data_IF_013830094745
#
_entry.id   IF_013830094745
#
_cell.length_a   1.000
_cell.length_b   1.000
_cell.length_c   1.000
_cell.angle_alpha   90.00
_cell.angle_beta   90.00
_cell.angle_gamma   90.00
#
_symmetry.space_group_name_H-M   'P 1'
#
loop_
_entity.id
_entity.type
_entity.pdbx_description
1 polymer ?
#
# COMPACT_ATOMS: atom_id res chain seq x y z
N UNK A 1 13.51 5.04 19.08
CA UNK A 1 12.66 4.76 17.97
C UNK A 1 11.24 5.83 17.33
N UNK A 2 11.25 6.88 16.56
CA UNK A 2 10.21 7.28 15.64
C UNK A 2 9.69 7.22 14.77
N UNK A 3 8.31 7.09 14.29
CA UNK A 3 7.59 6.71 13.48
C UNK A 3 6.71 7.79 12.90
N UNK A 4 6.95 8.16 11.35
CA UNK A 4 5.77 9.13 11.22
C UNK A 4 5.16 8.20 10.57
N UNK A 5 3.36 8.65 10.48
CA UNK A 5 2.12 8.12 10.00
C UNK A 5 2.01 9.06 9.14
N UNK A 6 2.06 8.68 7.59
CA UNK A 6 2.25 9.85 6.29
C UNK A 6 0.94 9.54 6.15
N UNK A 7 0.11 10.35 5.62
CA UNK A 7 -1.39 10.17 5.28
C UNK A 7 -1.44 11.80 4.44
N UNK A 8 -1.20 11.28 3.22
CA UNK A 8 -1.62 11.74 1.72
C UNK A 8 -3.28 12.27 1.60
N UNK A 9 -3.63 12.89 1.53
CA UNK A 9 -5.18 12.82 1.61
C UNK A 9 -5.47 14.36 0.83
N UNK A 10 -7.15 14.54 0.54
CA UNK A 10 -7.44 15.82 -0.08
C UNK A 10 -8.13 16.64 1.53
N UNK A 11 -9.42 17.30 1.28
CA UNK A 11 -9.60 17.99 2.30
C UNK A 11 -10.26 17.07 3.09
N UNK A 12 -10.68 15.87 3.23
CA UNK A 12 -11.25 14.96 4.12
C UNK A 12 -10.43 13.76 4.03
N UNK A 13 -10.83 12.67 5.02
CA UNK A 13 -10.37 11.26 4.96
C UNK A 13 -11.83 10.38 5.85
N UNK A 14 -11.86 9.66 5.24
CA UNK A 14 -12.73 8.03 5.11
C UNK A 14 -13.20 8.35 7.10
N UNK A 15 -14.21 7.93 7.46
CA UNK A 15 -14.63 7.85 8.56
C UNK A 15 -13.67 6.27 9.20
N UNK A 16 -13.63 5.24 8.63
CA UNK A 16 -13.16 4.16 8.64
C UNK A 16 -12.27 4.08 9.21
N UNK A 17 -11.17 5.14 8.06
CA UNK A 17 -9.89 5.36 8.13
C UNK A 17 -9.88 6.49 9.42
N UNK A 18 -10.70 7.35 10.16
CA UNK A 18 -10.11 7.39 11.24
C UNK A 18 -10.24 6.71 12.22
N UNK A 19 -11.22 6.18 12.45
CA UNK A 19 -11.42 4.56 13.15
C UNK A 19 -10.29 3.61 13.38
N UNK A 20 -9.88 3.52 12.12
CA UNK A 20 -8.32 2.45 12.29
C UNK A 20 -7.13 3.02 12.63
N UNK A 21 -7.38 4.59 12.38
CA UNK A 21 -5.68 5.12 12.66
C UNK A 21 -5.62 5.73 14.50
N UNK A 22 -7.23 5.90 14.42
CA UNK A 22 -7.30 5.84 16.48
C UNK A 22 -6.94 4.43 17.22
N UNK A 23 -7.19 3.26 16.67
CA UNK A 23 -6.93 2.07 16.79
C UNK A 23 -5.51 1.62 17.14
N UNK A 24 -4.73 2.40 15.98
CA UNK A 24 -3.55 2.11 15.39
C UNK A 24 -2.51 1.92 16.83
N UNK A 25 -2.09 0.22 17.17
CA UNK A 25 -1.03 0.37 17.99
C UNK A 25 0.29 1.05 18.10
N UNK A 26 0.79 2.00 18.93
CA UNK A 26 1.95 2.31 18.78
C UNK A 26 3.06 1.81 18.83
N UNK A 27 4.43 1.82 18.11
CA UNK A 27 5.52 1.10 18.66
C UNK A 27 6.57 2.27 18.76
N UNK A 28 6.82 2.79 19.77
CA UNK A 28 8.25 3.89 20.09
C UNK A 28 6.94 5.00 19.80
N UNK A 29 7.86 6.73 19.37
CA UNK A 29 6.98 7.63 19.49
C UNK A 29 6.40 7.82 17.71
N UNK A 30 5.41 8.20 17.61
CA UNK A 30 4.46 8.25 16.61
C UNK A 30 3.83 9.56 16.26
N UNK A 31 4.04 10.13 15.33
CA UNK A 31 3.79 11.64 14.94
C UNK A 31 2.64 11.12 13.48
N UNK A 32 1.69 11.68 13.52
CA UNK A 32 0.55 11.78 12.06
C UNK A 32 0.81 13.13 11.52
N UNK A 33 1.30 12.88 10.10
CA UNK A 33 0.81 13.67 9.44
C UNK A 33 0.05 13.70 7.96
N UNK A 34 -0.89 14.73 8.37
CA UNK A 34 -1.55 15.13 7.11
C UNK A 34 -1.34 15.47 6.23
N UNK A 35 -1.34 15.54 4.81
CA UNK A 35 -0.73 16.60 3.90
C UNK A 35 -1.57 16.46 2.73
N UNK A 36 -2.91 17.44 2.51
CA UNK A 36 -3.57 18.21 1.83
C UNK A 36 -3.15 18.68 0.56
N UNK A 37 -3.45 18.14 -0.43
CA UNK A 37 -2.96 18.36 -1.48
C UNK A 37 -4.08 17.75 -2.86
N UNK A 38 -4.19 17.95 -4.02
CA UNK A 38 -5.19 17.49 -4.85
C UNK A 38 -4.02 17.19 -5.88
N UNK A 39 -2.45 17.02 -5.67
CA UNK A 39 -1.68 16.15 -6.38
C UNK A 39 -1.13 15.25 -5.41
N UNK A 40 -1.50 13.58 -5.40
CA UNK A 40 -0.54 12.62 -4.55
C UNK A 40 0.39 12.57 -4.46
N UNK A 41 1.36 13.11 -5.56
CA UNK A 41 2.85 13.03 -5.95
C UNK A 41 3.31 13.65 -4.98
N UNK A 42 2.91 15.19 -5.39
CA UNK A 42 3.34 15.98 -4.22
C UNK A 42 3.42 16.31 -2.86
N UNK A 43 2.17 15.58 -2.39
CA UNK A 43 1.59 15.39 -1.13
C UNK A 43 2.57 14.09 -0.44
N UNK A 44 2.57 13.77 -0.95
CA UNK A 44 3.86 12.34 -1.05
C UNK A 44 5.26 12.96 -1.12
N UNK A 45 5.93 13.79 -1.62
CA UNK A 45 7.35 13.94 -1.70
C UNK A 45 7.21 14.90 -0.49
N UNK A 46 5.99 16.08 -0.18
CA UNK A 46 6.51 16.87 1.01
C UNK A 46 6.22 15.91 2.13
N UNK A 47 5.48 15.18 2.02
CA UNK A 47 5.51 14.44 3.63
C UNK A 47 6.80 13.47 3.74
N UNK A 48 7.63 12.63 2.41
CA UNK A 48 8.80 12.13 2.57
C UNK A 48 9.76 13.25 2.74
N UNK A 49 9.92 14.47 2.47
CA UNK A 49 11.22 15.23 2.68
C UNK A 49 10.68 15.64 4.31
N UNK A 50 9.39 15.90 4.92
CA UNK A 50 9.48 16.17 6.11
C UNK A 50 9.72 14.58 7.13
N UNK A 51 9.15 13.57 6.79
CA UNK A 51 9.81 12.46 7.01
C UNK A 51 11.84 12.55 7.26
N UNK A 52 12.03 13.05 6.84
CA UNK A 52 13.69 13.36 6.89
C UNK A 52 13.92 14.56 7.85
N UNK A 53 13.49 15.62 7.50
CA UNK A 53 13.67 16.87 8.28
C UNK A 53 13.63 16.35 9.42
N UNK A 54 12.54 15.68 10.20
CA UNK A 54 12.14 15.67 11.70
C UNK A 54 13.10 14.33 12.06
N UNK A 55 13.88 13.89 11.05
CA UNK A 55 14.96 12.53 11.86
C UNK A 55 14.15 11.67 12.34
N UNK A 56 13.07 10.99 11.73
CA UNK A 56 12.06 9.73 11.95
C UNK A 56 12.81 8.77 11.36
N UNK A 57 12.69 7.38 12.26
CA UNK A 57 13.49 5.95 11.61
C UNK A 57 12.68 5.75 10.92
N UNK A 58 11.41 5.75 11.06
CA UNK A 58 10.45 4.69 10.17
C UNK A 58 9.29 5.80 9.20
N UNK A 59 8.68 5.22 8.64
CA UNK A 59 7.32 6.08 7.80
C UNK A 59 6.75 5.13 7.28
N UNK A 60 5.48 5.32 7.75
CA UNK A 60 4.27 4.43 7.57
C UNK A 60 3.02 5.36 6.61
N UNK A 61 3.31 4.91 5.13
CA UNK A 61 2.46 5.37 4.61
C UNK A 61 1.28 4.62 4.31
N UNK A 62 -0.15 5.41 4.54
CA UNK A 62 -1.28 5.10 4.80
C UNK A 62 -2.18 6.15 3.86
N UNK A 63 -3.06 5.12 3.17
CA UNK A 63 -3.98 6.60 2.17
C UNK A 63 -5.38 6.24 2.87
N UNK A 64 -5.94 7.94 2.90
CA UNK A 64 -6.64 7.99 3.38
C UNK A 64 -8.04 7.37 3.62
N UNK A 65 -8.49 6.52 2.16
CA UNK A 65 -9.60 5.48 2.21
C UNK A 65 -8.75 4.10 2.56
N UNK A 66 -7.87 3.78 3.50
CA UNK A 66 -7.67 2.68 3.59
C UNK A 66 -7.97 2.56 5.19
N UNK A 67 -8.57 1.09 5.41
CA UNK A 67 -9.27 0.29 6.94
C UNK A 67 -8.52 -0.73 7.03
N UNK A 68 -7.43 -0.85 8.32
CA UNK A 68 -6.79 -1.63 8.81
C UNK A 68 -6.90 -1.34 9.99
N UNK A 69 -6.15 -3.17 10.46
CA UNK A 69 -6.14 -4.03 12.20
C UNK A 69 -5.30 -2.88 12.62
N UNK A 70 -5.68 -2.81 14.07
CA UNK A 70 -4.39 -2.15 15.34
C UNK A 70 -3.43 -2.42 15.35
N UNK A 71 -2.81 -3.67 14.73
CA UNK A 71 -1.59 -4.45 15.22
C UNK A 71 -0.57 -4.55 13.60
N UNK A 72 -1.22 -3.39 12.76
CA UNK A 72 -0.88 -3.66 11.40
C UNK A 72 0.26 -3.12 11.16
N UNK A 73 1.08 -1.86 12.11
CA UNK A 73 2.32 -1.14 11.98
C UNK A 73 3.51 -2.09 12.82
N UNK A 74 2.90 -2.37 13.86
CA UNK A 74 3.82 -3.89 14.73
C UNK A 74 4.10 -4.76 14.02
N UNK A 75 2.90 -5.27 13.24
CA UNK A 75 3.14 -6.64 12.19
C UNK A 75 4.13 -6.02 10.78
N UNK A 76 4.16 -5.06 10.24
CA UNK A 76 4.86 -4.50 9.27
C UNK A 76 7.04 -4.12 10.13
N UNK A 77 6.48 -4.06 10.77
CA UNK A 77 7.44 -3.70 11.78
C UNK A 77 8.12 -4.93 11.64
N UNK A 78 8.09 -6.21 12.24
CA UNK A 78 8.66 -6.93 12.50
C UNK A 78 9.20 -7.60 11.59
N UNK A 79 9.01 -7.09 10.28
CA UNK A 79 9.39 -7.50 8.79
C UNK A 79 10.59 -6.82 8.84
N UNK A 80 10.35 -5.20 8.96
CA UNK A 80 11.85 -4.66 8.79
C UNK A 80 12.66 -4.97 9.75
N UNK A 81 12.56 -5.26 10.87
CA UNK A 81 13.23 -5.90 12.11
C UNK A 81 13.82 -7.11 11.43
N UNK A 82 13.84 -7.93 10.35
CA UNK A 82 14.37 -9.02 9.73
C UNK A 82 15.45 -8.88 8.94
N UNK A 83 15.35 -7.48 8.72
CA UNK A 83 16.42 -6.71 7.64
C UNK A 83 15.96 -6.48 6.29
N UNK A 84 14.75 -5.92 6.35
CA UNK A 84 13.67 -5.48 4.72
C UNK A 84 13.58 -3.95 5.07
N UNK A 85 13.79 -3.04 3.84
CA UNK A 85 13.87 -2.28 4.52
C UNK A 85 12.16 -1.47 3.64
N UNK A 86 11.67 -1.80 2.88
CA UNK A 86 10.41 -1.67 2.29
C UNK A 86 9.70 -3.14 2.36
N UNK A 87 8.49 -2.97 3.38
CA UNK A 87 8.00 -3.73 3.71
C UNK A 87 5.86 -3.31 3.37
N UNK A 88 5.63 -3.50 2.25
CA UNK A 88 3.78 -3.49 2.19
C UNK A 88 2.87 -4.72 2.59
N UNK A 89 1.69 -4.24 3.18
CA UNK A 89 0.50 -4.56 3.24
C UNK A 89 -0.04 -4.98 2.10
N UNK A 90 -0.86 -6.66 2.51
CA UNK A 90 -1.64 -6.79 1.39
C UNK A 90 -3.06 -5.92 1.36
N UNK A 91 -3.13 -4.65 -0.22
CA UNK A 91 -4.39 -3.70 -0.49
C UNK A 91 -4.51 -4.32 -1.94
N UNK A 92 -6.18 -4.13 -2.01
CA UNK A 92 -6.61 -4.46 -3.14
C UNK A 92 -7.23 -3.39 -4.06
N UNK A 93 -7.37 -2.87 -5.17
CA UNK A 93 -7.86 -1.76 -6.05
C UNK A 93 -9.13 -1.76 -5.60
N UNK A 94 -9.83 -0.53 -5.37
CA UNK A 94 -11.44 -0.32 -5.02
C UNK A 94 -12.05 -0.12 -6.49
N UNK A 95 -11.81 -0.65 -7.50
CA UNK A 95 -12.49 -1.32 -8.60
C UNK A 95 -12.13 -2.05 -9.37
N UNK A 96 -13.19 -2.84 -9.81
CA UNK A 96 -12.95 -4.24 -10.73
C UNK A 96 -11.75 -4.66 -11.62
N UNK A 97 -11.26 -5.14 -11.66
CA UNK A 97 -11.26 -6.31 -10.88
C UNK A 97 -10.86 -7.12 -9.80
N UNK A 98 -10.75 -5.69 -8.71
CA UNK A 98 -9.84 -5.73 -7.32
C UNK A 98 -8.75 -6.31 -6.87
N UNK A 99 -8.18 -6.89 -7.89
CA UNK A 99 -7.12 -7.15 -7.80
C UNK A 99 -5.67 -6.43 -6.94
N UNK A 100 -5.05 -7.37 -6.29
CA UNK A 100 -3.73 -6.74 -4.96
C UNK A 100 -2.99 -5.79 -5.78
N UNK A 101 -2.38 -4.97 -5.58
CA UNK A 101 -1.77 -3.71 -6.20
C UNK A 101 -0.23 -4.17 -5.90
N UNK A 102 -0.25 -5.30 -6.42
CA UNK A 102 1.39 -6.46 -6.24
C UNK A 102 1.57 -6.54 -7.98
N UNK A 103 3.02 -6.42 -8.28
CA UNK A 103 3.68 -6.21 -9.59
C UNK A 103 4.34 -6.97 -9.64
N UNK A 104 5.20 -8.17 -10.13
CA UNK A 104 5.83 -9.11 -10.15
C UNK A 104 7.16 -8.44 -11.56
N UNK A 105 6.69 -7.76 -12.06
CA UNK A 105 7.56 -7.02 -13.03
C UNK A 105 6.65 -5.79 -13.53
N UNK A 106 8.23 -4.88 -13.52
CA UNK A 106 8.20 -3.19 -13.97
C UNK A 106 9.52 -2.71 -14.61
N UNK A 107 9.10 -2.63 -15.37
CA UNK A 107 10.54 -1.56 -16.86
C UNK A 107 9.91 -1.18 -16.57
N UNK A 108 10.86 0.03 -17.06
CA UNK A 108 10.67 0.89 -18.05
C UNK A 108 11.27 1.20 -19.91
N UNK A 109 10.35 1.43 -20.37
CA UNK A 109 11.17 1.09 -21.73
C UNK A 109 12.32 2.54 -22.20
N UNK A 110 12.51 2.67 -23.32
CA UNK A 110 12.93 3.69 -24.19
C UNK A 110 12.15 5.10 -24.18
N UNK A 111 10.43 4.55 -24.52
CA UNK A 111 8.96 5.51 -24.91
C UNK A 111 8.08 4.98 -23.61
N UNK A 112 7.84 5.75 -23.01
CA UNK A 112 6.67 5.14 -22.53
C UNK A 112 5.70 3.90 -23.13
N UNK A 113 5.64 3.75 -24.42
CA UNK A 113 4.23 2.85 -24.99
C UNK A 113 5.27 1.54 -24.81
N UNK A 114 6.86 1.36 -24.58
CA UNK A 114 7.52 0.20 -24.37
C UNK A 114 7.67 -0.26 -22.54
N UNK A 115 6.96 0.32 -22.08
CA UNK A 115 7.01 0.47 -20.69
C UNK A 115 6.31 -0.56 -20.12
N UNK A 116 6.65 -1.38 -19.44
CA UNK A 116 5.78 -3.18 -19.07
C UNK A 116 5.26 -3.28 -17.64
N UNK A 117 4.80 -3.31 -17.24
CA UNK A 117 3.90 -3.86 -15.97
C UNK A 117 3.06 -5.16 -15.83
N UNK A 118 3.48 -5.86 -14.89
CA UNK A 118 2.53 -6.97 -14.76
C UNK A 118 2.19 -7.31 -13.36
N UNK A 119 0.81 -7.32 -13.06
CA UNK A 119 0.11 -7.47 -11.64
C UNK A 119 -0.07 -8.94 -11.33
N UNK A 120 0.50 -9.47 -10.11
CA UNK A 120 0.73 -10.63 -9.44
C UNK A 120 -0.13 -10.60 -8.47
N UNK A 121 -1.46 -11.93 -9.29
CA UNK A 121 -2.80 -12.15 -8.80
C UNK A 121 -2.38 -12.94 -7.41
N UNK A 122 -1.54 -14.30 -8.29
CA UNK A 122 -1.36 -15.87 -7.89
C UNK A 122 -0.06 -15.39 -6.65
N UNK A 123 -0.08 -14.38 -5.92
CA UNK A 123 1.23 -14.59 -5.00
C UNK A 123 1.44 -15.22 -3.87
N UNK A 124 2.54 -15.10 -3.47
CA UNK A 124 2.77 -16.09 -2.63
C UNK A 124 2.26 -15.88 -1.31
N UNK A 125 1.31 -16.77 -0.49
CA UNK A 125 0.44 -16.68 0.64
C UNK A 125 0.80 -16.45 2.36
N UNK A 126 2.64 -17.15 2.20
CA UNK A 126 2.91 -18.14 3.31
C UNK A 126 3.89 -17.22 4.29
N UNK A 127 4.41 -16.53 3.42
CA UNK A 127 4.85 -14.73 4.12
C UNK A 127 5.61 -13.79 3.11
N UNK A 128 6.62 -12.83 3.82
CA UNK A 128 6.93 -11.95 3.04
C UNK A 128 7.70 -12.36 1.84
N UNK A 129 7.17 -11.35 0.98
CA UNK A 129 7.51 -12.42 -0.84
C UNK A 129 8.81 -10.92 -1.55
N UNK A 130 9.47 -11.21 -1.93
CA UNK A 130 9.85 -9.71 -2.57
C UNK A 130 8.54 -9.72 -3.93
N UNK A 131 9.04 -8.25 -4.45
CA UNK A 131 8.40 -7.64 -6.02
C UNK A 131 9.02 -6.63 -6.59
N UNK A 132 8.47 -6.16 -7.73
CA UNK A 132 9.30 -4.96 -8.83
C UNK A 132 8.18 -4.04 -7.62
N UNK A 133 7.30 -4.09 -7.79
CA UNK A 133 6.58 -2.75 -7.19
C UNK A 133 5.44 -2.89 -6.21
N UNK A 134 4.53 -1.95 -5.97
CA UNK A 134 3.89 -2.01 -5.31
C UNK A 134 2.67 -0.77 -5.14
N UNK A 135 1.61 -0.73 -4.80
CA UNK A 135 0.72 0.22 -4.49
C UNK A 135 1.17 0.79 -3.08
N UNK A 136 0.71 1.94 -2.81
CA UNK A 136 1.13 2.92 -1.53
C UNK A 136 -0.17 2.83 -0.26
N UNK A 137 -1.04 2.30 -0.69
CA UNK A 137 -2.14 2.05 0.42
C UNK A 137 -1.65 2.49 1.52
N UNK A 138 -0.92 0.77 1.76
CA UNK A 138 -0.45 1.07 2.99
C UNK A 138 1.15 0.33 2.92
N UNK A 139 2.31 0.89 3.73
CA UNK A 139 3.85 0.19 3.32
C UNK A 139 4.77 1.26 4.11
N UNK A 140 5.39 0.51 4.84
CA UNK A 140 6.14 0.64 6.03
C UNK A 140 7.77 0.71 5.43
N UNK A 141 8.26 2.01 5.65
CA UNK A 141 9.89 1.77 5.15
C UNK A 141 10.86 2.25 6.25
N UNK A 142 12.53 2.12 6.24
CA UNK A 142 13.11 3.18 7.03
C UNK A 142 13.24 4.45 6.21
N UNK A 143 13.34 5.53 7.24
CA UNK A 143 13.41 6.64 6.77
C UNK A 143 14.58 6.93 5.93
N UNK A 144 16.22 6.27 6.08
CA UNK A 144 16.76 6.19 5.06
C UNK A 144 16.94 6.08 3.86
N UNK A 145 16.02 5.13 3.52
CA UNK A 145 15.76 4.73 1.83
C UNK A 145 14.52 6.06 1.35
N UNK A 146 14.32 7.13 1.69
CA UNK A 146 13.92 8.23 1.42
C UNK A 146 15.02 9.12 0.82
N UNK A 147 15.89 9.65 2.48
CA UNK A 147 17.50 10.04 2.44
C UNK A 147 17.96 9.35 0.82
N UNK A 148 18.30 7.97 0.67
CA UNK A 148 19.19 7.48 -0.49
C UNK A 148 19.08 8.07 -1.65
N UNK A 149 17.33 7.74 -1.49
CA UNK A 149 16.23 7.95 -2.91
C UNK A 149 16.64 9.34 -3.51
N UNK A 150 16.22 10.73 -2.84
CA UNK A 150 16.12 12.10 -2.98
C UNK A 150 18.22 12.55 -3.37
N UNK A 151 18.32 11.92 -2.23
CA UNK A 151 20.21 12.04 -2.91
C UNK A 151 20.71 12.00 -4.72
N UNK A 152 20.13 10.53 -4.87
CA UNK A 152 20.43 10.25 -6.12
C UNK A 152 19.31 10.55 -7.10
N UNK A 153 18.31 10.58 -6.97
CA UNK A 153 17.45 11.33 -8.17
C UNK A 153 17.08 12.44 -8.00
N UNK A 154 17.05 13.87 -6.68
CA UNK A 154 16.18 14.77 -6.59
C UNK A 154 14.93 14.66 -6.38
N UNK A 155 13.74 13.64 -6.31
CA UNK A 155 12.59 13.56 -6.32
C UNK A 155 12.72 12.10 -5.39
N UNK A 156 11.46 11.92 -4.91
CA UNK A 156 10.90 10.75 -4.35
C UNK A 156 10.20 10.20 -5.20
N UNK A 157 8.77 10.90 -5.09
CA UNK A 157 7.36 10.35 -5.94
C UNK A 157 7.35 11.10 -6.96
N UNK A 158 8.27 12.21 -8.23
CA UNK A 158 7.74 12.83 -9.21
C UNK A 158 7.52 11.78 -10.15
N UNK A 159 6.17 11.51 -11.27
CA UNK A 159 5.75 10.52 -12.05
C UNK A 159 6.78 10.32 -13.31
N UNK A 160 7.04 9.24 -13.18
CA UNK A 160 8.41 8.67 -14.20
C UNK A 160 7.17 8.91 -15.58
N UNK A 161 8.01 9.05 -16.85
CA UNK A 161 6.90 9.01 -18.24
C UNK A 161 6.25 7.34 -18.20
N UNK A 162 5.69 7.61 -18.03
CA UNK A 162 3.86 6.40 -18.43
C UNK A 162 4.00 5.65 -17.29
N UNK A 163 4.43 6.15 -15.65
CA UNK A 163 4.45 5.49 -14.71
C UNK A 163 3.16 6.21 -13.57
N UNK A 164 2.89 6.09 -12.51
CA UNK A 164 2.23 6.61 -11.31
C UNK A 164 3.42 7.05 -10.47
N UNK A 165 2.91 7.43 -9.50
CA UNK A 165 4.30 8.06 -8.41
C UNK A 165 4.42 6.78 -7.82
N UNK A 166 3.90 5.69 -6.78
CA UNK A 166 4.25 4.53 -6.82
C UNK A 166 5.42 4.16 -7.21
N UNK A 167 5.04 3.70 -8.73
CA UNK A 167 5.69 2.77 -9.48
C UNK A 167 7.08 3.61 -9.88
N UNK A 168 6.91 4.76 -9.61
CA UNK A 168 8.18 5.64 -10.22
C UNK A 168 9.27 5.65 -8.72
N UNK A 169 8.30 5.87 -7.65
CA UNK A 169 8.87 5.56 -6.31
C UNK A 169 9.35 4.02 -6.49
N UNK A 170 9.07 3.39 -6.56
CA UNK A 170 9.50 1.88 -6.97
C UNK A 170 10.93 1.43 -7.43
N UNK A 171 10.91 2.13 -8.78
CA UNK A 171 12.02 2.07 -9.97
C UNK A 171 13.30 2.93 -9.54
N UNK A 172 13.08 4.24 -8.30
CA UNK A 172 13.90 5.08 -8.07
C UNK A 172 14.69 4.24 -7.04
N UNK A 173 13.81 3.07 -5.95
CA UNK A 173 14.21 2.81 -4.79
C UNK A 173 15.28 1.38 -5.20
N UNK A 174 14.51 0.69 -5.91
CA UNK A 174 15.10 -0.72 -7.10
C UNK A 174 16.85 -0.20 -7.27
N UNK A 175 16.26 1.27 -8.15
CA UNK A 175 17.62 1.46 -8.36
C UNK A 175 18.73 1.89 -7.83
N UNK A 176 18.18 2.29 -6.54
CA UNK A 176 19.02 2.36 -5.11
C UNK A 176 19.92 1.03 -4.41
N UNK A 177 19.37 0.12 -4.52
CA UNK A 177 19.66 -1.27 -4.49
C UNK A 177 18.83 -2.13 -3.54
N UNK A 178 17.07 -1.12 -3.09
CA UNK A 178 16.40 -1.59 -2.19
C UNK A 178 15.28 -2.82 -2.86
N UNK A 179 15.50 -3.52 -1.84
CA UNK A 179 14.22 -4.62 -2.48
C UNK A 179 13.10 -4.21 -1.89
N UNK A 180 12.00 -4.59 -2.16
CA UNK A 180 9.91 -4.01 -2.00
C UNK A 180 9.98 -5.53 -1.70
N UNK A 181 8.94 -5.64 -0.43
CA UNK A 181 8.65 -6.35 0.03
C UNK A 181 7.01 -6.59 0.28
N UNK A 182 6.37 -7.42 0.57
CA UNK A 182 5.14 -7.66 0.76
C UNK A 182 4.74 -8.86 2.09
N UNK A 183 4.09 -8.57 3.23
CA UNK A 183 3.93 -9.81 3.89
C UNK A 183 2.06 -9.87 3.38
N UNK A 184 1.86 -10.57 2.97
CA UNK A 184 0.62 -11.18 2.64
C UNK A 184 -0.62 -11.62 3.85
N UNK A 185 0.08 -11.82 5.49
CA UNK A 185 -0.44 -11.98 6.35
C UNK A 185 -1.28 -10.33 6.73
N UNK A 186 -0.24 -9.51 6.60
CA UNK A 186 -0.98 -8.37 7.20
C UNK A 186 -1.84 -7.84 5.82
N UNK A 187 -3.31 -7.68 6.21
CA UNK A 187 -4.09 -7.14 5.12
C UNK A 187 -4.97 -6.00 5.33
N UNK A 188 -5.14 -5.27 4.65
CA UNK A 188 -5.96 -3.90 4.61
C UNK A 188 -6.79 -3.58 3.98
N UNK A 189 -8.14 -3.36 4.08
CA UNK A 189 -9.45 -3.27 3.40
C UNK A 189 -9.04 -1.66 2.76
N UNK A 190 -9.29 -1.35 1.77
CA UNK A 190 -9.61 -0.33 0.69
C UNK A 190 -11.33 0.04 0.49
N UNK A 191 -11.41 1.43 0.94
CA UNK A 191 -12.85 2.19 0.83
C UNK A 191 -13.08 2.33 -0.58
N UNK A 192 -14.30 1.67 -1.03
CA UNK A 192 -14.92 1.09 -2.24
C UNK A 192 -15.97 2.47 -1.86
N UNK A 193 -16.34 2.97 -2.75
CA UNK A 193 -18.29 3.63 -3.15
C UNK A 193 -18.81 3.07 -3.90
N UNK A 194 -20.14 2.58 -3.68
CA UNK A 194 -20.76 1.34 -4.93
C UNK A 194 -22.06 2.23 -4.98
N UNK A 195 -22.42 2.13 -6.20
CA UNK A 195 -24.01 2.57 -6.70
C UNK A 195 -24.61 1.45 -6.03
N UNK A 196 -25.17 1.00 -5.32
CA UNK A 196 -26.26 0.38 -5.51
C UNK A 196 -28.00 0.14 -6.33
N UNK A 197 -27.96 -1.10 -6.39
CA UNK A 197 -28.87 -0.93 -7.81
C UNK A 197 -29.27 -2.50 -8.14
N UNK A 198 -30.23 -2.63 -8.69
CA UNK A 198 -31.05 -3.86 -8.08
C UNK A 198 -30.35 -4.99 -9.07
N UNK A 199 -29.12 -4.52 -9.90
CA UNK A 199 -28.13 -5.38 -10.62
C UNK A 199 -26.88 -5.57 -9.14
N UNK A 200 -26.80 -4.79 -8.63
CA UNK A 200 -25.79 -4.73 -7.46
C UNK A 200 -26.41 -5.80 -6.42
N UNK A 201 -27.75 -5.89 -6.32
CA UNK A 201 -28.35 -7.03 -5.23
C UNK A 201 -28.35 -8.24 -5.74
N UNK A 202 -29.06 -8.06 -7.27
CA UNK A 202 -28.70 -9.73 -7.71
C UNK A 202 -27.77 -10.25 -7.81
N UNK A 203 -26.54 -9.66 -7.73
CA UNK A 203 -25.31 -10.52 -7.83
C UNK A 203 -24.56 -10.50 -6.72
N UNK A 204 -24.79 -9.65 -5.90
CA UNK A 204 -24.89 -10.63 -3.98
C UNK A 204 -25.39 -11.33 -3.76
N UNK A 205 -26.78 -11.60 -3.85
CA UNK A 205 -27.58 -12.95 -4.13
C UNK A 205 -26.91 -13.93 -4.93
N UNK A 206 -26.60 -13.89 -5.80
CA UNK A 206 -25.86 -14.95 -6.18
C UNK A 206 -24.74 -15.66 -6.09
N UNK A 207 -24.16 -14.52 -5.64
CA UNK A 207 -22.50 -14.77 -4.88
C UNK A 207 -22.51 -15.52 -3.23
N UNK A 208 -23.91 -15.41 -2.24
CA UNK A 208 -24.12 -15.77 -0.98
C UNK A 208 -24.70 -17.27 -1.46
N UNK A 209 -25.46 -17.41 -2.41
CA UNK A 209 -26.79 -18.41 -2.82
C UNK A 209 -25.44 -19.60 -2.96
N UNK A 210 -24.26 -19.04 -3.87
CA UNK A 210 -23.08 -19.98 -4.38
C UNK A 210 -22.71 -20.45 -3.11
N UNK A 211 -21.82 -19.60 -2.49
CA UNK A 211 -21.29 -19.91 -0.68
C UNK A 211 -22.15 -20.80 -0.54
N UNK A 212 -23.03 -20.78 0.25
CA UNK A 212 -23.99 -21.42 0.83
C UNK A 212 -24.27 -22.89 0.24
N UNK A 213 -24.39 -22.86 -1.14
CA UNK A 213 -24.32 -24.29 -2.10
C UNK A 213 -23.03 -25.17 -1.93
N UNK A 214 -22.17 -24.52 -1.77
CA UNK A 214 -20.68 -25.17 -1.52
C UNK A 214 -20.45 -25.64 -0.19
N UNK A 215 -20.55 -24.99 1.14
CA UNK A 215 -20.78 -25.49 1.69
C UNK A 215 -21.78 -26.59 2.34
N UNK A 216 -22.96 -26.21 2.20
CA UNK A 216 -23.71 -27.80 1.84
C UNK A 216 -23.21 -28.87 1.23
N UNK A 217 -22.67 -28.92 0.42
CA UNK A 217 -21.70 -29.84 -0.46
C UNK A 217 -20.60 -30.67 0.35
N UNK A 218 -20.03 -29.61 1.22
CA UNK A 218 -18.63 -29.94 2.16
C UNK A 218 -19.20 -30.73 3.11
N UNK A 219 -20.40 -30.93 4.05
CA UNK A 219 -20.57 -31.60 4.58
C UNK A 219 -21.32 -33.14 4.52
N UNK A 220 -21.52 -33.26 3.34
CA UNK A 220 -22.29 -34.49 3.11
C UNK A 220 -21.26 -35.83 2.33
N UNK A 221 -20.02 -35.50 2.74
CA UNK A 221 -18.86 -36.34 2.44
C UNK A 221 -17.86 -36.74 4.01
N UNK A 222 -18.44 -36.90 4.73
CA UNK A 222 -17.92 -37.43 6.06
C UNK A 222 -18.64 -38.40 6.36
#
# INVERSE_FOLDING_TARGET
>A
MKTMVAIPCMDTVQTEFADSLLKLRPKGLMMHCFMPCSLIYKSRNDLGQLAIREKTDYVLWVDSDMVFPSDTLIDLMADLEEGRDIVAATCHMRRPPFRPVFYKKLRMGITPAENEHENWDDYPKDGPFKLEAVGFGCVLMRTSVLETVINKYGDLFAPLPGFGEELSFCIRARGCGYDIWADPRVQVGHKASTIVTKETFEAFRRATEHAEGVQAGAEDHD
#
